data_IF_223239197210
#
_entry.id   IF_223239197210
#
_cell.length_a   1.000
_cell.length_b   1.000
_cell.length_c   1.000
_cell.angle_alpha   90.00
_cell.angle_beta   90.00
_cell.angle_gamma   90.00
#
_symmetry.space_group_name_H-M   'P 1'
#
loop_
_entity.id
_entity.type
_entity.pdbx_description
1 polymer ?
#
# COMPACT_ATOMS: atom_id res chain seq x y z
N UNK A 1 -13.00 14.58 7.31
CA UNK A 1 -12.12 12.64 6.70
C UNK A 1 -13.37 12.19 6.63
N UNK A 2 -13.92 11.55 5.52
CA UNK A 2 -14.96 10.65 5.69
C UNK A 2 -13.65 9.39 5.72
N UNK A 3 -14.78 8.03 6.76
CA UNK A 3 -14.27 7.20 7.01
C UNK A 3 -15.52 5.93 6.49
N UNK A 4 -14.51 5.17 5.37
CA UNK A 4 -15.29 3.96 4.93
C UNK A 4 -14.84 2.97 5.28
N UNK A 5 -15.69 1.63 5.93
CA UNK A 5 -15.01 0.37 6.10
C UNK A 5 -15.30 -0.44 4.87
N UNK A 6 -14.22 -0.92 4.40
CA UNK A 6 -14.27 -1.70 3.40
C UNK A 6 -14.00 -3.11 3.76
N UNK A 7 -15.34 -4.08 4.24
CA UNK A 7 -15.11 -5.04 3.79
C UNK A 7 -15.63 -6.30 3.27
N UNK A 8 -14.86 -7.46 3.60
CA UNK A 8 -15.02 -9.10 3.07
C UNK A 8 -15.20 -9.53 4.01
N UNK A 9 -16.50 -10.22 3.81
CA UNK A 9 -17.55 -10.87 4.61
C UNK A 9 -18.19 -12.31 3.95
N UNK A 10 -18.20 -13.51 4.83
CA UNK A 10 -18.61 -14.83 4.23
C UNK A 10 -19.87 -14.85 4.59
N UNK A 11 -20.73 -16.14 5.19
CA UNK A 11 -21.35 -16.94 6.00
C UNK A 11 -21.51 -16.30 7.50
N UNK A 12 -21.02 -15.79 7.79
CA UNK A 12 -20.65 -14.92 8.89
C UNK A 12 -20.95 -13.54 8.88
N UNK A 13 -21.67 -11.95 8.62
CA UNK A 13 -21.90 -10.86 8.56
C UNK A 13 -21.88 -10.53 9.95
N UNK A 14 -21.32 -11.05 10.83
CA UNK A 14 -21.48 -10.40 12.22
C UNK A 14 -20.25 -9.90 12.93
N UNK A 15 -19.26 -9.76 11.72
CA UNK A 15 -17.63 -9.56 12.13
C UNK A 15 -18.13 -7.99 11.65
N UNK A 16 -18.63 -7.68 10.44
CA UNK A 16 -19.24 -6.00 10.28
C UNK A 16 -19.88 -5.41 11.79
N UNK A 17 -20.56 -5.87 12.16
CA UNK A 17 -21.36 -5.34 13.48
C UNK A 17 -19.94 -5.47 14.98
N UNK A 18 -19.00 -6.46 15.07
CA UNK A 18 -18.06 -6.63 15.31
C UNK A 18 -17.00 -5.55 15.64
N UNK A 19 -16.94 -5.20 14.41
CA UNK A 19 -16.00 -4.08 14.23
C UNK A 19 -16.35 -2.72 14.04
N UNK A 20 -17.82 -2.35 13.86
CA UNK A 20 -17.82 -1.15 14.38
C UNK A 20 -18.08 -0.75 16.00
N UNK A 21 -18.78 -2.19 16.41
CA UNK A 21 -18.41 -1.94 17.96
C UNK A 21 -17.58 -1.16 18.43
N UNK A 22 -16.05 -2.33 17.78
CA UNK A 22 -15.04 -1.72 18.60
C UNK A 22 -14.58 -0.88 18.32
N UNK A 23 -15.05 -0.37 16.92
CA UNK A 23 -14.49 1.04 15.95
C UNK A 23 -15.19 2.45 17.07
N UNK A 24 -16.14 2.44 17.42
CA UNK A 24 -16.75 3.24 18.17
C UNK A 24 -16.52 3.62 19.79
N UNK A 25 -15.97 2.52 20.48
CA UNK A 25 -15.24 2.48 21.33
C UNK A 25 -14.05 3.05 21.83
N UNK A 26 -13.10 2.84 20.53
CA UNK A 26 -12.03 3.08 19.79
C UNK A 26 -12.25 5.26 19.48
N UNK A 27 -13.65 5.65 19.59
CA UNK A 27 -13.69 6.64 19.24
C UNK A 27 -13.77 6.90 17.69
N UNK A 28 -13.30 6.15 16.82
CA UNK A 28 -13.32 5.84 15.60
C UNK A 28 -15.04 5.94 14.42
N UNK A 29 -15.68 6.88 14.09
CA UNK A 29 -16.09 7.24 13.25
C UNK A 29 -16.59 6.34 11.90
N UNK A 30 -17.27 5.56 11.43
CA UNK A 30 -17.47 5.25 10.00
C UNK A 30 -18.70 5.65 9.61
N UNK A 31 -18.43 6.18 8.61
CA UNK A 31 -19.37 6.96 7.61
C UNK A 31 -20.22 6.27 6.30
N UNK A 32 -19.48 5.06 5.78
CA UNK A 32 -19.87 4.27 4.58
C UNK A 32 -19.33 2.95 5.11
N UNK A 33 -20.58 1.84 4.68
CA UNK A 33 -19.71 0.42 4.69
C UNK A 33 -20.13 0.02 3.39
N UNK A 34 -19.01 -0.77 2.88
CA UNK A 34 -18.97 -1.49 1.79
C UNK A 34 -18.52 -3.05 2.03
N UNK A 35 -19.48 -3.65 1.44
CA UNK A 35 -19.18 -5.30 2.22
C UNK A 35 -19.06 -6.02 0.47
N UNK A 36 -17.81 -6.62 0.16
CA UNK A 36 -16.97 -7.97 -0.77
C UNK A 36 -17.73 -9.48 -0.45
N UNK A 37 -18.28 -9.67 -1.26
CA UNK A 37 -19.35 -10.65 -0.39
C UNK A 37 -19.54 -11.74 -1.77
N UNK A 38 -19.98 -13.26 -1.80
CA UNK A 38 -20.52 -14.25 -2.44
C UNK A 38 -22.42 -14.01 -2.38
N UNK A 39 -22.62 -14.76 -3.43
CA UNK A 39 -24.22 -14.44 -3.26
C UNK A 39 -25.02 -15.06 -1.85
N UNK A 40 -24.93 -16.19 -1.38
CA UNK A 40 -24.80 -16.56 0.29
C UNK A 40 -24.81 -15.66 0.76
N UNK A 41 -23.38 -15.21 1.08
CA UNK A 41 -23.19 -14.43 1.65
C UNK A 41 -24.15 -12.56 1.98
N UNK A 42 -24.70 -12.41 0.57
CA UNK A 42 -25.24 -11.53 0.11
C UNK A 42 -27.00 -11.58 1.20
N UNK A 43 -26.99 -12.83 0.60
CA UNK A 43 -28.69 -13.23 1.35
C UNK A 43 -28.37 -13.36 2.74
N UNK A 44 -27.53 -13.96 3.24
CA UNK A 44 -27.55 -13.36 4.87
C UNK A 44 -27.20 -12.26 5.21
N UNK A 45 -26.28 -11.29 4.91
CA UNK A 45 -26.24 -9.82 4.93
C UNK A 45 -27.78 -8.96 5.03
N UNK A 46 -28.63 -9.56 3.67
CA UNK A 46 -29.97 -8.61 3.57
C UNK A 46 -30.96 -9.13 4.60
N UNK A 47 -30.92 -10.37 5.12
CA UNK A 47 -32.08 -10.95 5.64
C UNK A 47 -31.53 -11.23 6.91
N UNK A 48 -30.30 -10.59 8.17
CA UNK A 48 -30.27 -10.42 9.34
C UNK A 48 -29.98 -8.97 9.52
N UNK A 49 -28.79 -8.02 9.19
CA UNK A 49 -28.40 -6.82 9.15
C UNK A 49 -29.14 -5.72 8.34
N UNK A 50 -29.79 -5.89 7.24
CA UNK A 50 -30.34 -4.76 6.16
C UNK A 50 -31.41 -5.54 5.98
N UNK A 51 -32.73 -6.10 6.94
CA UNK A 51 -33.92 -6.48 6.56
C UNK A 51 -34.67 -5.11 6.42
N UNK A 52 -36.00 -4.85 5.63
CA UNK A 52 -36.29 -4.25 5.84
C UNK A 52 -37.53 -3.37 7.00
N UNK A 53 -37.81 -4.56 7.30
CA UNK A 53 -38.47 -3.97 8.88
C UNK A 53 -37.92 -3.93 10.36
N UNK A 54 -36.33 -3.39 9.86
CA UNK A 54 -35.48 -3.34 10.86
C UNK A 54 -34.28 -4.22 11.77
N UNK A 55 -33.42 -4.47 10.63
CA UNK A 55 -32.42 -5.57 10.89
C UNK A 55 -31.77 -5.27 12.22
N UNK A 56 -30.89 -6.16 12.45
CA UNK A 56 -29.13 -5.82 13.50
C UNK A 56 -28.62 -4.42 13.08
N UNK A 57 -28.39 -4.49 12.36
CA UNK A 57 -27.86 -2.80 12.37
C UNK A 57 -28.69 -1.57 12.18
N UNK A 58 -30.01 -1.32 11.96
CA UNK A 58 -30.81 -0.47 13.13
C UNK A 58 -30.69 -0.48 14.51
N UNK A 59 -31.06 -1.73 14.68
CA UNK A 59 -30.68 -1.64 16.43
C UNK A 59 -29.39 -0.74 16.67
N UNK A 60 -28.62 -1.46 16.21
CA UNK A 60 -27.06 -0.96 16.29
C UNK A 60 -26.89 0.33 16.18
N UNK A 61 -27.87 0.90 15.75
CA UNK A 61 -27.40 2.66 14.79
C UNK A 61 -28.44 2.89 15.97
N UNK A 62 -29.46 2.88 16.66
CA UNK A 62 -29.53 3.43 17.42
C UNK A 62 -29.47 3.09 19.06
N UNK A 63 -28.76 2.39 19.59
CA UNK A 63 -28.38 2.22 20.48
C UNK A 63 -26.72 2.73 20.59
N UNK A 64 -25.98 2.67 19.72
CA UNK A 64 -24.73 3.43 19.61
C UNK A 64 -24.35 4.57 18.62
N UNK A 65 -25.11 4.50 17.89
CA UNK A 65 -24.62 5.79 17.19
C UNK A 65 -26.07 6.69 16.43
N UNK A 66 -26.75 6.92 17.21
CA UNK A 66 -28.49 7.44 16.57
C UNK A 66 -28.11 8.59 16.07
N UNK A 67 -27.28 9.58 15.90
CA UNK A 67 -27.04 10.57 15.30
C UNK A 67 -25.99 11.03 14.29
N UNK A 68 -25.45 9.60 13.99
CA UNK A 68 -24.73 9.24 13.05
C UNK A 68 -25.15 8.78 11.92
N UNK A 69 -25.24 8.90 10.68
CA UNK A 69 -25.91 8.99 9.11
C UNK A 69 -24.51 7.80 8.66
N UNK A 70 -24.59 6.94 8.78
CA UNK A 70 -24.08 5.43 8.36
C UNK A 70 -24.56 4.97 7.00
N UNK A 71 -23.71 5.51 5.73
CA UNK A 71 -24.49 5.05 4.82
C UNK A 71 -24.10 3.01 4.68
N UNK A 72 -25.26 2.32 4.77
CA UNK A 72 -25.20 1.05 4.34
C UNK A 72 -26.84 0.43 3.97
N UNK A 73 -26.31 0.56 3.02
CA UNK A 73 -27.71 0.13 2.29
C UNK A 73 -27.31 -1.37 1.01
N UNK A 74 -28.35 -2.41 0.19
CA UNK A 74 -27.92 -3.31 -0.37
C UNK A 74 -27.15 -2.90 -1.62
N UNK A 75 -27.55 -1.30 -2.13
CA UNK A 75 -26.11 -1.04 -2.85
C UNK A 75 -24.50 -1.32 -2.62
N UNK A 76 -24.61 -1.17 -1.32
CA UNK A 76 -23.51 -1.14 -0.75
C UNK A 76 -22.68 -2.74 -1.00
N UNK A 77 -23.35 -3.57 -1.18
CA UNK A 77 -22.71 -5.02 -1.03
C UNK A 77 -22.49 -5.32 -2.31
N UNK A 78 -21.43 -5.58 -2.76
CA UNK A 78 -20.77 -5.97 -3.99
C UNK A 78 -20.44 -7.43 -3.75
N UNK A 79 -21.75 -8.47 -4.70
CA UNK A 79 -21.46 -9.54 -5.26
C UNK A 79 -20.49 -9.73 -6.37
N UNK A 80 -19.32 -10.65 -6.14
CA UNK A 80 -18.23 -11.31 -6.95
C UNK A 80 -19.40 -12.12 -7.53
N UNK A 81 -19.17 -11.50 -9.45
CA UNK A 81 -19.62 -11.99 -10.36
C UNK A 81 -18.85 -12.31 -11.84
N UNK A 82 -19.19 -13.51 -12.61
CA UNK A 82 -18.54 -14.33 -14.03
C UNK A 82 -18.89 -12.48 -14.60
N UNK A 83 -17.73 -12.28 -15.80
CA UNK A 83 -17.94 -12.07 -16.83
C UNK A 83 -19.33 -12.03 -17.40
N UNK A 84 -19.94 -13.03 -17.55
CA UNK A 84 -21.84 -13.33 -17.73
C UNK A 84 -22.80 -12.64 -17.00
N UNK A 85 -22.33 -12.28 -16.48
CA UNK A 85 -23.07 -11.27 -14.77
C UNK A 85 -24.03 -12.54 -14.07
N UNK A 86 -23.67 -13.66 -14.13
CA UNK A 86 -24.02 -14.68 -13.04
C UNK A 86 -22.70 -14.22 -12.14
N UNK A 87 -23.66 -14.30 -10.40
CA UNK A 87 -22.87 -14.11 -9.30
C UNK A 87 -22.41 -15.79 -8.76
N UNK A 88 -21.11 -15.37 -8.09
CA UNK A 88 -20.92 -16.81 -7.28
C UNK A 88 -21.40 -16.86 -5.89
N UNK A 89 -21.54 -18.16 -5.81
CA UNK A 89 -22.28 -18.79 -4.57
C UNK A 89 -20.94 -19.19 -4.02
N UNK A 90 -19.30 -19.64 -4.06
CA UNK A 90 -19.28 -19.92 -3.01
C UNK A 90 -17.66 -19.37 -4.27
N UNK A 91 -16.51 -19.36 -3.46
CA UNK A 91 -15.27 -19.10 -3.93
C UNK A 91 -14.38 -20.36 -4.57
N UNK A 92 -14.39 -21.08 -4.99
CA UNK A 92 -13.35 -22.56 -5.52
C UNK A 92 -12.86 -22.46 -6.37
N UNK A 93 -12.50 -22.06 -7.26
CA UNK A 93 -11.67 -21.94 -8.12
C UNK A 93 -11.13 -21.08 -8.33
N UNK A 94 -9.64 -21.35 -9.50
CA UNK A 94 -8.89 -20.38 -9.59
C UNK A 94 -9.19 -18.95 -10.34
N UNK A 95 -10.41 -19.03 -11.11
CA UNK A 95 -10.93 -17.73 -11.70
C UNK A 95 -12.39 -17.32 -10.77
N UNK A 96 -12.63 -18.05 -9.95
CA UNK A 96 -13.15 -17.01 -8.70
C UNK A 96 -12.44 -16.20 -7.79
N UNK A 97 -11.13 -16.52 -7.71
CA UNK A 97 -10.15 -15.79 -7.21
C UNK A 97 -9.56 -14.84 -7.87
N UNK A 98 -9.86 -14.86 -9.41
CA UNK A 98 -9.26 -13.96 -9.88
C UNK A 98 -10.38 -12.61 -9.88
N UNK A 99 -11.67 -12.97 -9.49
CA UNK A 99 -12.52 -12.29 -9.31
C UNK A 99 -12.74 -11.83 -8.29
N UNK A 100 -12.52 -12.26 -6.84
CA UNK A 100 -12.83 -11.63 -6.10
C UNK A 100 -11.50 -10.98 -6.02
N UNK A 101 -10.24 -10.86 -6.64
CA UNK A 101 -8.68 -10.28 -6.73
C UNK A 101 -9.15 -9.25 -7.41
N UNK A 102 -9.78 -9.04 -8.53
CA UNK A 102 -10.11 -7.81 -9.33
C UNK A 102 -11.32 -6.58 -8.81
N UNK A 103 -11.94 -7.02 -8.04
CA UNK A 103 -12.97 -6.75 -7.34
C UNK A 103 -12.34 -6.19 -5.96
N UNK A 104 -11.33 -6.41 -5.35
CA UNK A 104 -11.15 -5.84 -3.92
C UNK A 104 -9.91 -5.25 -4.50
N UNK A 105 -8.83 -5.48 -5.26
CA UNK A 105 -7.95 -3.97 -6.52
C UNK A 105 -8.92 -3.18 -6.94
N UNK A 106 -10.47 -3.47 -7.71
CA UNK A 106 -10.98 -2.13 -7.92
C UNK A 106 -11.46 -1.51 -7.12
N UNK A 107 -12.56 -1.52 -5.85
CA UNK A 107 -13.00 -1.07 -5.37
C UNK A 107 -12.18 -0.32 -4.45
N UNK A 108 -10.94 -1.11 -3.64
CA UNK A 108 -9.69 -0.32 -3.49
C UNK A 108 -9.23 0.88 -4.10
N UNK A 109 -8.93 0.68 -5.09
CA UNK A 109 -8.65 1.81 -5.85
C UNK A 109 -9.21 2.95 -6.15
N UNK A 110 -10.64 2.66 -6.07
CA UNK A 110 -11.93 3.38 -6.24
C UNK A 110 -11.89 4.40 -5.33
N UNK A 111 -11.93 4.07 -3.82
CA UNK A 111 -12.15 4.70 -2.33
C UNK A 111 -10.98 4.81 -1.75
N UNK A 112 -9.89 5.07 -2.22
CA UNK A 112 -8.75 5.44 -2.32
C UNK A 112 -7.94 6.71 -2.65
N UNK A 113 -9.12 6.75 -4.35
CA UNK A 113 -8.71 8.02 -5.62
C UNK A 113 -9.20 9.28 -4.69
N UNK A 114 -9.92 9.06 -3.44
CA UNK A 114 -10.83 10.79 -2.89
C UNK A 114 -9.63 10.88 -2.07
N UNK A 115 -8.72 11.99 -1.79
CA UNK A 115 -8.14 12.12 -0.90
C UNK A 115 -8.79 12.68 0.68
N UNK A 116 -10.00 12.86 0.38
CA UNK A 116 -10.92 13.59 1.71
C UNK A 116 -11.16 12.21 2.49
N UNK A 117 -11.31 11.30 2.31
CA UNK A 117 -11.39 9.80 2.52
C UNK A 117 -10.21 8.66 3.32
N UNK A 118 -10.46 8.59 4.45
CA UNK A 118 -9.68 7.27 4.88
C UNK A 118 -10.19 5.72 4.73
N UNK A 119 -9.44 4.79 4.71
CA UNK A 119 -10.68 3.59 4.12
C UNK A 119 -10.04 2.63 4.92
N UNK A 120 -10.87 1.89 6.02
CA UNK A 120 -10.67 0.61 7.03
C UNK A 120 -11.21 -0.56 5.68
N UNK A 121 -9.75 -1.42 5.92
CA UNK A 121 -10.02 -2.72 5.88
C UNK A 121 -10.30 -3.97 6.04
N UNK A 122 -11.57 -4.26 6.50
CA UNK A 122 -11.83 -5.13 7.45
C UNK A 122 -11.76 -6.81 6.79
N UNK A 123 -10.42 -7.22 7.59
CA UNK A 123 -10.33 -8.34 6.80
C UNK A 123 -10.34 -10.01 8.29
N UNK A 124 -11.50 -9.74 8.12
CA UNK A 124 -12.04 -10.59 9.52
C UNK A 124 -13.20 -12.02 8.76
N UNK A 125 -13.47 -11.84 7.70
CA UNK A 125 -14.74 -12.83 6.92
C UNK A 125 -14.22 -13.77 5.98
N UNK A 126 -15.00 -14.55 5.89
CA UNK A 126 -15.06 -15.18 4.16
C UNK A 126 -13.63 -16.50 4.35
N UNK A 127 -14.10 -16.75 3.27
CA UNK A 127 -12.98 -17.61 2.66
C UNK A 127 -11.42 -17.05 3.48
N UNK A 128 -10.23 -17.81 3.60
CA UNK A 128 -9.14 -17.61 3.96
C UNK A 128 -8.90 -16.24 2.44
N UNK A 129 -8.92 -16.80 1.38
CA UNK A 129 -8.48 -16.27 0.14
C UNK A 129 -9.15 -14.77 0.20
N UNK A 130 -10.46 -14.14 0.64
CA UNK A 130 -10.66 -12.73 0.58
C UNK A 130 -9.87 -11.74 1.66
N UNK A 131 -9.67 -12.65 2.13
CA UNK A 131 -8.40 -11.91 3.71
C UNK A 131 -7.26 -11.54 2.86
N UNK A 132 -6.74 -12.55 2.13
CA UNK A 132 -5.31 -12.30 1.44
C UNK A 132 -5.40 -11.03 0.21
N UNK A 133 -6.78 -11.22 -0.42
CA UNK A 133 -6.59 -10.73 -1.60
C UNK A 133 -7.05 -9.06 -1.06
N UNK A 134 -7.96 -8.86 -0.01
CA UNK A 134 -8.06 -7.32 0.00
C UNK A 134 -6.62 -7.09 0.99
N UNK A 135 -6.05 -8.06 1.47
CA UNK A 135 -4.58 -7.17 2.52
C UNK A 135 -3.67 -6.99 1.09
N UNK A 136 -3.71 -7.53 0.02
CA UNK A 136 -2.80 -7.26 -1.11
C UNK A 136 -3.70 -6.27 -1.88
N UNK A 137 -4.65 -5.91 -2.31
CA UNK A 137 -4.95 -4.67 -2.61
C UNK A 137 -4.56 -3.49 -1.73
N UNK A 138 -5.16 -3.29 -0.43
CA UNK A 138 -4.51 -2.39 0.67
C UNK A 138 -2.66 -2.22 0.64
N UNK A 139 -2.04 -3.60 0.15
CA UNK A 139 -0.43 -2.99 0.20
C UNK A 139 -0.85 -2.17 -1.19
N UNK A 140 -1.38 -2.19 -2.26
CA UNK A 140 -0.88 -1.72 -3.36
C UNK A 140 -1.72 -0.54 -3.11
N UNK A 141 -2.61 -0.56 -2.93
CA UNK A 141 -3.34 0.92 -3.09
C UNK A 141 -3.59 1.49 -2.07
N UNK A 142 -3.98 1.29 -0.67
CA UNK A 142 -3.81 2.00 0.48
C UNK A 142 -3.03 3.19 0.79
N UNK A 143 -3.20 3.96 1.70
CA UNK A 143 -2.46 5.14 1.95
C UNK A 143 -2.02 5.07 2.97
N UNK A 144 -1.16 6.21 3.72
CA UNK A 144 -0.84 6.58 4.99
C UNK A 144 -2.20 6.68 6.06
N UNK A 145 -3.09 7.08 5.36
CA UNK A 145 -4.51 7.22 6.51
C UNK A 145 -5.38 6.11 6.29
N UNK A 146 -5.05 5.57 5.71
CA UNK A 146 -5.80 3.98 5.66
C UNK A 146 -5.39 2.79 6.59
N UNK A 147 -6.57 1.94 7.15
CA UNK A 147 -5.91 1.32 8.04
C UNK A 147 -6.36 -0.08 7.55
N UNK A 148 -5.50 -1.25 8.24
CA UNK A 148 -6.10 -2.95 7.96
C UNK A 148 -7.35 -3.14 9.26
N UNK A 149 -7.89 -3.83 9.39
CA UNK A 149 -8.69 -4.44 10.95
C UNK A 149 -9.02 -5.90 10.65
N UNK A 150 -8.59 -6.43 11.57
CA UNK A 150 -9.07 -7.66 11.85
C UNK A 150 -9.72 -7.65 13.26
N UNK A 151 -11.24 -8.24 12.98
CA UNK A 151 -12.24 -8.18 14.45
C UNK A 151 -11.35 -9.12 15.13
N UNK A 152 -11.54 -9.82 16.42
CA UNK A 152 -11.34 -10.94 17.20
C UNK A 152 -12.31 -10.92 18.20
N UNK A 153 -12.88 -12.06 18.33
CA UNK A 153 -14.01 -12.40 19.44
C UNK A 153 -13.64 -13.70 20.42
N UNK A 154 -14.04 -13.17 21.95
CA UNK A 154 -13.96 -14.54 22.70
C UNK A 154 -14.20 -15.65 22.08
N UNK A 155 -13.49 -16.59 22.41
CA UNK A 155 -13.75 -17.90 21.65
C UNK A 155 -15.11 -18.54 21.79
N UNK A 156 -15.99 -18.68 22.82
CA UNK A 156 -17.05 -19.07 23.27
C UNK A 156 -18.38 -18.04 22.49
N UNK A 157 -17.94 -16.96 21.96
CA UNK A 157 -19.07 -16.27 20.72
C UNK A 157 -18.30 -16.38 19.45
N UNK A 158 -17.76 -16.51 19.18
CA UNK A 158 -17.23 -16.63 17.41
C UNK A 158 -18.39 -17.35 16.89
N UNK A 159 -18.49 -18.56 17.30
CA UNK A 159 -19.81 -19.78 16.76
C UNK A 159 -21.04 -19.17 17.11
N UNK A 160 -21.42 -18.11 17.59
CA UNK A 160 -22.51 -17.97 18.15
C UNK A 160 -23.34 -17.08 17.04
N UNK A 161 -24.60 -17.61 16.31
CA UNK A 161 -24.86 -17.25 15.16
C UNK A 161 -25.75 -16.02 15.88
N UNK A 162 -25.87 -15.44 16.79
CA UNK A 162 -26.84 -14.61 17.68
C UNK A 162 -26.31 -14.02 18.32
N UNK A 163 -24.82 -14.13 17.80
CA UNK A 163 -24.08 -12.92 18.91
C UNK A 163 -23.61 -11.72 17.53
N UNK A 164 -24.04 -10.66 17.36
CA UNK A 164 -23.60 -9.91 16.56
C UNK A 164 -22.54 -8.97 17.64
N UNK A 165 -22.79 -8.36 18.49
CA UNK A 165 -22.00 -6.98 19.15
C UNK A 165 -22.54 -7.56 21.06
N UNK A 166 -22.02 -6.57 21.84
CA UNK A 166 -22.54 -6.80 23.14
C UNK A 166 -23.59 -5.22 23.08
N UNK A 167 -24.88 -5.73 23.53
CA UNK A 167 -25.67 -4.34 23.68
C UNK A 167 -25.40 -4.29 25.39
N UNK A 168 -25.68 -2.49 24.93
CA UNK A 168 -25.66 -1.85 26.56
C UNK A 168 -26.48 -3.06 27.52
N UNK A 169 -27.97 -3.39 27.46
CA UNK A 169 -28.26 -3.86 28.10
C UNK A 169 -28.06 -5.59 27.37
N UNK A 170 -27.36 -6.21 28.38
CA UNK A 170 -26.80 -7.66 28.74
C UNK A 170 -28.00 -8.67 28.57
N UNK A 171 -27.97 -9.53 27.20
CA UNK A 171 -28.50 -10.39 27.24
C UNK A 171 -28.47 -11.79 27.42
N UNK A 172 -28.95 -12.69 27.50
CA UNK A 172 -28.31 -14.69 28.00
C UNK A 172 -28.91 -14.96 26.53
N UNK A 173 -27.56 -15.39 26.02
CA UNK A 173 -26.96 -16.62 24.71
C UNK A 173 -26.90 -17.67 25.27
N UNK A 174 -27.45 -18.53 24.40
CA UNK A 174 -27.31 -20.21 24.81
C UNK A 174 -26.12 -20.34 23.64
N UNK A 175 -25.14 -20.90 24.13
CA UNK A 175 -23.54 -21.11 23.67
C UNK A 175 -23.19 -22.83 23.45
N UNK A 176 -22.28 -23.08 23.08
CA UNK A 176 -22.12 -24.33 23.23
C UNK A 176 -20.67 -24.73 23.91
N UNK A 177 -20.05 -25.49 24.61
CA UNK A 177 -19.16 -25.90 25.18
C UNK A 177 -18.30 -26.76 24.47
N UNK A 178 -17.15 -27.28 24.79
CA UNK A 178 -16.34 -28.06 23.67
C UNK A 178 -16.91 -30.06 23.59
N UNK A 179 -17.73 -29.90 24.60
CA UNK A 179 -18.77 -31.12 24.57
C UNK A 179 -19.89 -30.53 23.65
N UNK A 180 -20.31 -29.84 23.27
CA UNK A 180 -21.65 -29.59 22.31
C UNK A 180 -22.55 -29.72 23.64
N UNK A 181 -22.72 -29.40 25.13
CA UNK A 181 -23.44 -28.76 26.00
C UNK A 181 -23.67 -27.81 25.93
N UNK A 182 -25.22 -27.21 26.04
CA UNK A 182 -25.81 -26.01 26.01
C UNK A 182 -25.51 -25.31 27.33
N UNK A 183 -24.67 -23.97 27.31
CA UNK A 183 -24.32 -23.42 28.67
C UNK A 183 -24.95 -21.80 27.90
N UNK A 184 -25.69 -21.24 29.02
CA UNK A 184 -26.15 -19.70 29.49
C UNK A 184 -24.72 -18.70 29.43
N UNK A 185 -24.68 -18.13 28.65
CA UNK A 185 -24.10 -17.01 28.69
C UNK A 185 -24.62 -15.77 28.75
N UNK A 186 -24.11 -14.68 29.38
CA UNK A 186 -24.43 -13.17 28.92
C UNK A 186 -23.63 -12.39 28.15
N UNK A 187 -24.09 -11.65 27.21
CA UNK A 187 -23.25 -10.98 26.03
C UNK A 187 -21.99 -10.12 26.75
N UNK A 188 -22.77 -9.57 28.30
CA UNK A 188 -21.40 -8.49 28.54
C UNK A 188 -20.45 -9.26 28.83
N UNK A 189 -20.08 -10.53 28.85
CA UNK A 189 -18.86 -10.90 29.14
C UNK A 189 -17.84 -11.64 27.68
N UNK A 190 -18.58 -11.11 26.87
CA UNK A 190 -17.61 -10.86 25.48
C UNK A 190 -16.55 -10.01 25.40
N UNK A 191 -15.35 -10.43 25.11
CA UNK A 191 -15.04 -9.37 24.72
C UNK A 191 -14.51 -9.20 23.20
N UNK A 192 -14.22 -8.00 22.79
CA UNK A 192 -14.29 -7.61 20.91
C UNK A 192 -13.02 -6.59 20.73
N UNK A 193 -12.25 -7.39 20.49
CA UNK A 193 -10.72 -7.17 19.90
C UNK A 193 -10.66 -6.75 18.81
N UNK A 194 -10.30 -5.27 18.68
CA UNK A 194 -9.81 -4.57 16.86
C UNK A 194 -8.13 -4.62 17.19
N UNK A 195 -7.99 -5.65 16.02
CA UNK A 195 -6.48 -5.74 15.70
C UNK A 195 -5.81 -4.79 14.46
N UNK A 196 -5.16 -4.05 14.71
CA UNK A 196 -4.50 -2.94 13.32
C UNK A 196 -3.71 -4.02 13.01
N UNK A 197 -3.66 -4.21 11.59
CA UNK A 197 -2.97 -4.86 11.06
C UNK A 197 -2.10 -3.97 10.23
N UNK A 198 -0.37 -4.02 10.46
CA UNK A 198 0.43 -3.35 9.69
C UNK A 198 0.42 -3.39 8.60
N UNK A 199 0.57 -2.47 7.35
CA UNK A 199 1.04 -2.51 6.06
C UNK A 199 1.54 -2.02 5.50
N UNK A 200 2.49 -2.27 4.42
CA UNK A 200 3.30 -1.77 3.79
C UNK A 200 2.31 -1.00 2.20
N UNK A 201 2.66 0.18 2.58
CA UNK A 201 1.41 0.65 1.01
C UNK A 201 2.84 0.89 -0.06
N UNK A 202 3.05 0.19 -1.06
CA UNK A 202 3.56 0.45 -2.38
C UNK A 202 3.11 1.86 -3.01
N UNK A 203 2.05 2.15 -2.67
CA UNK A 203 0.98 2.96 -3.96
C UNK A 203 2.23 4.21 -4.50
N UNK A 204 2.58 4.88 -3.69
CA UNK A 204 3.49 5.82 -3.81
C UNK A 204 4.48 5.51 -4.82
N UNK A 205 5.06 4.49 -4.45
CA UNK A 205 6.12 3.96 -5.44
C UNK A 205 5.74 3.40 -6.74
N UNK A 206 4.61 2.80 -7.35
CA UNK A 206 3.74 3.25 -8.47
C UNK A 206 4.37 4.10 -9.37
N UNK A 207 4.77 3.96 -10.62
CA UNK A 207 4.37 5.10 -11.48
C UNK A 207 3.14 5.72 -11.82
N UNK A 208 3.08 6.59 -11.54
CA UNK A 208 1.67 7.90 -11.84
C UNK A 208 0.92 7.21 -12.82
N UNK A 209 1.31 6.47 -13.96
CA UNK A 209 0.75 6.38 -15.21
C UNK A 209 -0.27 5.18 -15.18
N UNK A 210 0.11 4.53 -13.77
CA UNK A 210 -0.52 3.10 -13.13
C UNK A 210 -1.32 3.13 -12.27
N UNK A 211 -1.90 4.56 -12.16
CA UNK A 211 -2.81 4.91 -10.86
C UNK A 211 -3.98 5.39 -11.79
N UNK A 212 -4.16 5.13 -13.15
CA UNK A 212 -5.09 5.70 -14.06
C UNK A 212 -6.51 5.08 -14.31
N UNK A 213 -6.19 3.47 -13.77
CA UNK A 213 -7.24 2.50 -13.37
C UNK A 213 -6.35 1.46 -12.62
N UNK A 214 -7.77 0.48 -12.00
CA UNK A 214 -6.96 -0.67 -11.48
C UNK A 214 -6.44 -1.57 -12.10
N UNK A 215 -5.01 -1.99 -11.88
CA UNK A 215 -4.66 -2.82 -12.80
C UNK A 215 -4.27 -4.35 -11.97
N UNK A 216 -4.11 -5.34 -12.98
CA UNK A 216 -3.66 -6.97 -12.02
C UNK A 216 -2.05 -6.69 -11.52
N UNK A 217 -2.22 -7.29 -10.80
CA UNK A 217 -0.79 -7.21 -9.56
C UNK A 217 0.43 -7.10 -10.19
N UNK A 218 0.43 -8.77 -11.35
CA UNK A 218 1.69 -8.76 -12.00
C UNK A 218 2.00 -7.04 -12.68
N UNK A 219 1.25 -6.51 -12.94
CA UNK A 219 1.76 -5.10 -13.45
C UNK A 219 2.23 -4.28 -12.66
N UNK A 220 1.81 -4.31 -11.41
CA UNK A 220 2.06 -3.12 -10.78
C UNK A 220 3.53 -3.90 -9.89
N UNK A 221 3.61 -5.05 -9.74
CA UNK A 221 4.60 -5.89 -9.08
C UNK A 221 5.66 -5.25 -9.96
N UNK A 222 5.25 -5.57 -11.45
CA UNK A 222 7.00 -5.39 -12.38
C UNK A 222 7.51 -4.28 -12.41
N UNK A 223 6.58 -2.94 -12.47
CA UNK A 223 7.18 -1.50 -11.99
C UNK A 223 7.54 -1.21 -10.53
N UNK A 224 7.17 -1.82 -9.78
CA UNK A 224 8.35 -1.99 -8.49
C UNK A 224 9.69 -2.48 -8.62
N UNK A 225 9.69 -3.70 -9.69
CA UNK A 225 10.76 -4.77 -9.77
C UNK A 225 12.26 -4.04 -10.46
N UNK A 226 11.38 -2.76 -11.55
CA UNK A 226 12.17 -1.99 -12.17
C UNK A 226 12.97 -1.23 -11.38
N UNK A 227 14.44 -1.77 -11.55
CA UNK A 227 15.40 -1.12 -10.88
C UNK A 227 15.73 0.70 -11.46
N UNK A 228 15.01 1.59 -10.80
CA UNK A 228 15.34 3.05 -11.40
C UNK A 228 16.62 2.81 -11.45
N UNK A 229 16.85 3.39 -13.10
CA UNK A 229 18.37 3.11 -13.41
C UNK A 229 19.44 3.89 -12.30
N UNK A 230 20.22 2.81 -11.92
CA UNK A 230 21.16 3.77 -11.32
C UNK A 230 21.53 5.18 -11.77
N UNK A 231 21.48 5.71 -11.92
CA UNK A 231 22.05 7.16 -12.89
C UNK A 231 23.56 7.55 -11.86
N UNK A 232 24.50 7.27 -12.63
CA UNK A 232 25.79 7.82 -12.66
C UNK A 232 25.45 9.69 -12.44
N UNK A 233 25.30 10.10 -11.10
CA UNK A 233 25.62 11.91 -11.48
C UNK A 233 26.63 12.30 -11.35
N UNK A 234 27.66 12.88 -11.71
CA UNK A 234 29.02 13.60 -11.72
C UNK A 234 28.64 15.18 -11.18
N UNK A 235 28.73 15.43 -9.85
CA UNK A 235 28.18 17.12 -9.85
C UNK A 235 29.54 17.53 -9.70
N UNK A 236 29.95 18.81 -10.67
CA UNK A 236 31.25 19.13 -10.71
C UNK A 236 31.04 20.59 -9.73
N UNK A 237 30.12 20.91 -9.52
CA UNK A 237 29.99 21.92 -8.75
C UNK A 237 30.39 22.10 -7.17
N UNK A 238 29.42 20.76 -6.38
CA UNK A 238 29.58 19.94 -5.46
C UNK A 238 31.17 18.84 -5.40
N UNK A 239 31.65 19.05 -6.39
CA UNK A 239 32.88 17.84 -6.40
C UNK A 239 32.72 17.09 -5.83
N UNK A 240 31.59 16.04 -6.50
CA UNK A 240 31.56 14.89 -6.13
C UNK A 240 30.79 13.54 -7.40
N UNK A 241 30.71 12.50 -6.60
CA UNK A 241 30.09 11.62 -7.84
C UNK A 241 29.06 10.99 -6.49
N UNK A 242 27.96 10.62 -7.44
CA UNK A 242 26.66 10.03 -6.87
C UNK A 242 26.35 9.14 -7.86
N UNK A 243 26.26 7.97 -6.84
CA UNK A 243 25.50 6.50 -8.05
C UNK A 243 24.66 5.98 -6.92
N UNK A 244 23.45 5.46 -7.25
CA UNK A 244 22.51 5.16 -6.12
C UNK A 244 22.36 6.02 -5.10
N UNK A 245 22.21 5.79 -4.09
CA UNK A 245 22.69 6.25 -2.60
C UNK A 245 24.33 6.15 -1.94
N UNK A 246 25.17 6.06 -3.11
CA UNK A 246 26.64 6.18 -2.45
C UNK A 246 26.83 7.60 -2.80
N UNK A 247 27.44 8.45 -2.17
CA UNK A 247 27.82 9.78 -2.56
C UNK A 247 29.63 9.11 -2.19
N UNK A 248 30.38 10.05 -2.93
CA UNK A 248 32.10 10.36 -2.90
C UNK A 248 32.49 11.29 -3.58
N UNK A 249 33.12 12.11 -2.57
CA UNK A 249 34.18 13.26 -2.77
C UNK A 249 34.79 12.96 -3.73
N UNK A 250 35.38 13.74 -4.51
CA UNK A 250 36.40 13.44 -5.69
C UNK A 250 37.59 14.84 -5.97
N UNK A 251 38.78 14.44 -5.54
CA UNK A 251 39.76 15.59 -5.61
C UNK A 251 39.57 15.86 -7.09
N UNK A 252 39.42 17.46 -7.42
CA UNK A 252 39.07 18.52 -8.11
C UNK A 252 39.74 17.49 -10.09
N UNK A 253 40.88 17.64 -9.51
CA UNK A 253 41.79 16.44 -10.94
C UNK A 253 41.33 14.94 -11.17
N UNK A 254 41.04 14.55 -10.38
CA UNK A 254 40.01 12.93 -10.23
C UNK A 254 38.78 13.22 -11.20
N UNK A 255 38.09 14.68 -10.31
CA UNK A 255 36.95 14.73 -11.36
C UNK A 255 36.28 14.98 -12.65
N UNK A 256 37.32 15.49 -13.35
CA UNK A 256 37.44 16.56 -14.13
C UNK A 256 37.98 15.31 -15.28
N UNK A 257 38.90 14.07 -14.94
CA UNK A 257 39.31 13.43 -15.75
C UNK A 257 37.83 12.11 -15.80
N UNK A 258 37.21 11.94 -14.90
CA UNK A 258 36.10 11.30 -14.62
C UNK A 258 34.95 11.49 -15.68
N UNK A 259 34.90 13.23 -15.66
CA UNK A 259 33.53 13.61 -16.03
C UNK A 259 33.87 13.93 -17.75
N UNK A 260 34.97 13.75 -17.73
CA UNK A 260 35.62 13.78 -19.21
C UNK A 260 35.41 12.64 -19.92
N UNK A 261 35.56 11.15 -19.38
CA UNK A 261 35.51 9.78 -20.05
C UNK A 261 33.91 9.44 -19.78
N UNK A 262 33.04 10.14 -18.88
CA UNK A 262 31.54 10.19 -18.98
C UNK A 262 31.09 11.22 -20.18
N UNK A 263 31.61 12.30 -20.57
CA UNK A 263 31.29 12.87 -21.46
C UNK A 263 31.63 12.27 -22.96
N UNK A 264 32.91 11.73 -22.96
CA UNK A 264 32.96 10.57 -24.17
C UNK A 264 31.69 9.49 -24.12
N UNK A 265 31.51 8.97 -23.22
CA UNK A 265 29.84 7.92 -23.21
C UNK A 265 28.71 8.43 -23.11
N UNK A 266 28.41 9.72 -23.02
CA UNK A 266 26.88 10.75 -23.47
C UNK A 266 27.20 10.95 -24.96
N UNK A 267 28.16 11.11 -25.58
CA UNK A 267 28.43 11.07 -27.34
C UNK A 267 28.59 9.95 -28.12
N UNK A 268 28.36 8.87 -27.38
CA UNK A 268 28.83 7.22 -27.78
C UNK A 268 26.95 7.26 -28.59
N UNK A 269 27.89 6.66 -29.84
CA UNK A 269 26.37 6.46 -30.92
C UNK A 269 25.81 5.16 -30.90
N UNK A 270 26.69 4.27 -29.82
CA UNK A 270 26.36 2.50 -30.18
C UNK A 270 25.33 2.64 -29.43
N UNK A 271 24.43 1.74 -30.02
CA UNK A 271 22.84 1.23 -29.26
C UNK A 271 23.15 -0.12 -28.80
N UNK A 272 24.31 -0.30 -27.95
CA UNK A 272 24.63 -1.89 -27.39
C UNK A 272 25.11 -1.82 -25.98
N UNK A 273 24.76 -2.68 -25.21
CA UNK A 273 24.95 -3.00 -23.75
C UNK A 273 26.60 -2.74 -24.12
N UNK A 274 27.31 -1.73 -23.16
CA UNK A 274 28.95 -1.94 -22.79
C UNK A 274 29.66 -2.73 -22.10
N UNK A 275 29.52 -3.54 -21.80
CA UNK A 275 30.22 -4.95 -20.47
C UNK A 275 31.37 -4.83 -21.19
N UNK A 276 31.80 -5.28 -22.43
CA UNK A 276 32.88 -5.52 -23.60
C UNK A 276 33.31 -4.72 -24.46
N UNK A 277 32.97 -3.42 -24.53
CA UNK A 277 32.75 -2.10 -25.38
C UNK A 277 33.92 -1.58 -25.10
N UNK A 278 34.97 -1.26 -26.33
CA UNK A 278 36.16 -0.06 -26.04
C UNK A 278 35.92 0.88 -27.25
N UNK A 279 34.76 0.89 -27.70
CA UNK A 279 34.39 1.79 -29.11
C UNK A 279 34.45 3.65 -28.39
N UNK A 280 34.52 3.18 -27.20
CA UNK A 280 34.36 5.20 -26.68
C UNK A 280 35.81 5.53 -26.16
N UNK A 281 36.62 4.00 -26.03
CA UNK A 281 37.92 4.47 -25.40
C UNK A 281 38.97 5.25 -26.19
N UNK A 282 39.51 6.15 -25.58
CA UNK A 282 40.65 6.71 -25.84
C UNK A 282 42.04 5.96 -25.42
N UNK A 283 43.12 6.31 -26.02
CA UNK A 283 44.74 6.00 -25.59
C UNK A 283 44.87 7.44 -24.72
N UNK A 284 45.94 6.85 -23.59
CA UNK A 284 46.13 7.90 -22.46
C UNK A 284 47.13 8.89 -22.90
N UNK A 285 47.76 8.77 -24.14
CA UNK A 285 48.03 9.40 -24.90
C UNK A 285 47.49 10.93 -25.54
N UNK A 286 46.11 10.38 -25.81
CA UNK A 286 45.10 11.34 -26.50
C UNK A 286 44.33 11.75 -25.35
N UNK A 287 44.30 11.35 -24.12
CA UNK A 287 43.78 11.82 -23.04
C UNK A 287 44.34 13.37 -22.52
N UNK A 288 45.61 12.80 -22.03
CA UNK A 288 46.83 14.10 -21.71
C UNK A 288 46.96 14.99 -22.57
N UNK A 289 46.49 14.99 -23.76
CA UNK A 289 46.90 16.12 -24.61
C UNK A 289 45.61 16.85 -25.18
N UNK A 290 44.77 16.84 -23.91
CA UNK A 290 42.88 17.08 -24.66
C UNK A 290 42.56 18.43 -23.75
N UNK A 291 42.58 19.12 -23.91
CA UNK A 291 42.34 20.25 -23.33
C UNK A 291 41.00 20.50 -22.68
N UNK A 292 40.39 19.72 -23.17
CA UNK A 292 38.42 19.64 -22.68
C UNK A 292 38.77 19.36 -21.27
N UNK A 293 39.72 18.45 -20.18
CA UNK A 293 40.10 18.03 -19.45
C UNK A 293 40.62 19.11 -18.75
N UNK A 294 41.39 19.97 -18.99
CA UNK A 294 41.96 21.35 -18.36
C UNK A 294 41.07 22.16 -18.07
N UNK A 295 39.82 22.45 -19.27
CA UNK A 295 38.49 23.25 -18.96
C UNK A 295 37.74 22.59 -17.56
N UNK A 296 37.64 21.40 -17.76
CA UNK A 296 36.86 20.78 -16.78
C UNK A 296 37.24 21.28 -15.55
N UNK A 297 38.66 20.95 -15.34
CA UNK A 297 39.32 21.05 -13.79
C UNK A 297 39.09 23.04 -13.52
N UNK A 298 39.84 23.50 -14.60
CA UNK A 298 39.50 25.08 -14.93
C UNK A 298 38.34 25.36 -13.73
N UNK A 299 37.23 24.89 -14.64
CA UNK A 299 35.77 24.94 -14.00
C UNK A 299 34.98 23.90 -12.70
N UNK A 300 36.05 23.34 -12.38
CA UNK A 300 35.51 22.76 -10.77
C UNK A 300 36.08 23.47 -9.63
N UNK A 301 37.38 24.25 -10.34
CA UNK A 301 38.46 24.65 -8.86
C UNK A 301 37.75 26.34 -9.47
N UNK A 302 37.36 26.86 -10.62
CA UNK A 302 37.02 28.25 -10.60
C UNK A 302 35.30 28.37 -9.75
N UNK A 303 34.70 27.69 -9.22
CA UNK A 303 33.76 27.60 -8.09
C UNK A 303 34.22 27.25 -6.34
N UNK A 304 35.61 27.01 -6.67
CA UNK A 304 36.22 27.35 -4.88
C UNK A 304 37.25 28.52 -5.58
N UNK A 305 36.99 29.34 -4.79
CA UNK A 305 37.89 30.57 -4.57
C UNK A 305 38.78 30.45 -4.79
N UNK A 306 40.05 31.02 -5.78
CA UNK A 306 40.81 31.09 -6.26
C UNK A 306 41.71 32.13 -5.20
N UNK A 307 41.16 32.77 -4.28
CA UNK A 307 41.56 33.47 -3.09
C UNK A 307 41.81 32.29 -1.76
N UNK A 308 41.87 30.94 -2.08
CA UNK A 308 42.07 30.37 -1.06
C UNK A 308 43.48 29.40 -1.32
N UNK A 309 43.99 29.31 -2.94
CA UNK A 309 45.56 29.16 -3.16
C UNK A 309 46.49 30.54 -2.81
N UNK A 310 47.39 29.71 -1.85
CA UNK A 310 48.49 30.42 -1.13
C UNK A 310 49.31 31.08 -2.33
N UNK A 311 49.35 32.32 -2.42
CA UNK A 311 50.72 33.45 -3.49
C UNK A 311 52.07 31.92 -3.21
N UNK A 312 52.24 31.64 -2.29
CA UNK A 312 53.85 30.73 -2.60
C UNK A 312 53.90 29.44 -3.15
N UNK A 313 53.03 29.50 -3.87
CA UNK A 313 52.49 27.74 -4.20
C UNK A 313 54.26 27.76 -5.25
N UNK A 314 54.77 26.50 -5.70
CA UNK A 314 55.88 25.86 -6.59
C UNK A 314 56.78 26.83 -6.83
N UNK A 315 56.78 27.58 -6.77
CA UNK A 315 57.63 29.02 -7.50
C UNK A 315 58.50 29.25 -6.42
N UNK A 316 58.22 28.92 -4.91
CA UNK A 316 59.20 29.08 -4.13
C UNK A 316 59.76 27.99 -3.63
N UNK A 317 59.83 26.67 -4.28
CA UNK A 317 60.70 25.83 -3.75
C UNK A 317 62.55 25.68 -4.41
N UNK A 318 62.93 26.27 -3.24
CA UNK A 318 64.56 26.04 -3.26
C UNK A 318 65.21 25.02 -2.82
N UNK A 319 65.43 24.40 -3.77
CA UNK A 319 66.42 23.21 -3.31
C UNK A 319 67.78 23.09 -2.33
N UNK A 320 67.20 22.94 -0.78
CA UNK A 320 67.82 22.70 0.16
C UNK A 320 67.77 20.72 0.22
#
# INVERSE_FOLDING_TARGET
>A
MKNILLAVAGLNPQVITEALYALLHEGRTVDAIHVITTRTGREKILARLLTPAGGVFAEFRQEFCPDIAIQFGPENIHVLQRPDGRELDDIVTDEDNEILLETCLGLTFEFTSQPGTAVFFLVAGGRKTMTSCMSLAAQLYGRPQDRIYHVLVSPEFESCPDFWYPPRESVSLTLYDRKHEPVLKETRYAAIHLITIPFVSVRDRLDRGLLDRPRPPADLMQSLVRDAPRLLTVDLAAGKIVYGAVELDMHPARLALYAFFTGLKLRCKLDQPCHNCTACFIEATEALGNDEITELYRHIIGGCRLKEMSDTGIARLSRE
#
